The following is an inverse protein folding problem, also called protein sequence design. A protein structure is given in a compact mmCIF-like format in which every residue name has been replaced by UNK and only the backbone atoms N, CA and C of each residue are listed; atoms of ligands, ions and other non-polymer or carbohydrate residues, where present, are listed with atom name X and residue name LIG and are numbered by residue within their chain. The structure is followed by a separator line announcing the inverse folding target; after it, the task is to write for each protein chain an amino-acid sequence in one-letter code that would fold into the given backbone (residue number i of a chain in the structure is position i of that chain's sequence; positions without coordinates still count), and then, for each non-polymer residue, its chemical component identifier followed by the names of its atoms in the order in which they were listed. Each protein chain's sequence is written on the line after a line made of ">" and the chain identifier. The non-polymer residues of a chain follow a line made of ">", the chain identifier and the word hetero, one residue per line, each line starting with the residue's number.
data_IF_543263248003
#
_entry.id   IF_543263248003
#
_cell.length_a   1.000
_cell.length_b   1.000
_cell.length_c   1.000
_cell.angle_alpha   90.00
_cell.angle_beta   90.00
_cell.angle_gamma   90.00
#
_symmetry.space_group_name_H-M   'P 1'
#
loop_
_entity.id
_entity.type
_entity.pdbx_description
1 polymer ?
#
# COMPACT_ATOMS: atom_id res chain seq x y z
N UNK A 1 13.39 19.25 -4.43
CA UNK A 1 12.25 18.92 -4.92
C UNK A 1 12.27 17.27 -4.88
N UNK A 2 11.79 16.67 -3.49
CA UNK A 2 11.22 16.13 -2.82
C UNK A 2 11.32 14.58 -3.96
N UNK A 3 12.54 13.66 -4.13
CA UNK A 3 12.44 12.82 -5.02
C UNK A 3 11.39 11.36 -4.62
N UNK A 4 9.94 11.35 -4.80
CA UNK A 4 9.13 10.32 -4.50
C UNK A 4 9.85 8.83 -4.30
N UNK A 5 10.93 8.90 -5.69
CA UNK A 5 11.59 7.68 -6.40
C UNK A 5 12.51 6.84 -4.67
N UNK A 6 13.11 7.65 -4.51
CA UNK A 6 14.12 7.83 -2.98
C UNK A 6 13.98 7.21 -1.65
N UNK A 7 12.01 7.90 -1.79
CA UNK A 7 11.40 7.75 -0.45
C UNK A 7 10.33 6.50 0.04
N UNK A 8 10.50 5.86 -1.04
CA UNK A 8 9.06 4.94 -1.42
C UNK A 8 9.87 3.66 -1.04
N UNK A 9 11.28 3.55 -1.98
CA UNK A 9 11.28 1.93 -2.21
C UNK A 9 12.26 1.47 -0.88
N UNK A 10 13.05 2.16 0.13
CA UNK A 10 13.22 1.65 0.97
C UNK A 10 12.30 1.41 2.18
N UNK A 11 11.04 1.61 2.63
CA UNK A 11 10.24 1.55 3.30
C UNK A 11 8.94 -0.13 2.97
N UNK A 12 9.25 0.30 1.56
CA UNK A 12 8.43 -0.83 1.13
C UNK A 12 9.30 -2.20 1.33
N UNK A 13 10.19 -2.31 1.40
CA UNK A 13 11.35 -3.17 1.51
C UNK A 13 11.19 -3.64 3.39
N UNK A 14 11.17 -2.69 3.99
CA UNK A 14 11.02 -3.05 5.73
C UNK A 14 9.91 -3.73 5.99
N UNK A 15 8.67 -4.06 5.38
CA UNK A 15 7.78 -4.88 5.17
C UNK A 15 7.43 -6.10 5.05
N UNK A 16 8.90 -6.85 4.53
CA UNK A 16 9.35 -7.84 4.25
C UNK A 16 8.33 -8.68 3.25
N UNK A 17 7.42 -7.65 2.03
CA UNK A 17 6.14 -8.39 1.42
C UNK A 17 6.85 -9.08 0.27
N UNK A 18 8.14 -9.02 0.21
CA UNK A 18 9.03 -9.63 -1.11
C UNK A 18 9.52 -11.06 0.06
N UNK A 19 9.93 -11.25 0.55
CA UNK A 19 10.08 -12.39 1.33
C UNK A 19 8.98 -13.25 1.54
N UNK A 20 7.84 -12.24 1.97
CA UNK A 20 6.44 -13.10 2.38
C UNK A 20 5.96 -13.63 1.42
N UNK A 21 6.04 -13.29 -0.16
CA UNK A 21 5.18 -13.40 -0.81
C UNK A 21 5.99 -14.75 -1.67
N UNK A 22 7.63 -14.96 -2.13
CA UNK A 22 8.35 -15.88 -2.50
C UNK A 22 8.17 -16.88 -1.34
N UNK A 23 7.86 -16.98 -0.24
CA UNK A 23 7.81 -18.24 0.52
C UNK A 23 6.28 -18.97 0.25
N UNK A 24 5.64 -17.98 -0.02
CA UNK A 24 4.29 -18.52 -0.19
C UNK A 24 4.04 -18.84 -1.69
N UNK A 25 4.79 -18.46 -2.57
CA UNK A 25 4.48 -19.21 -3.98
C UNK A 25 5.95 -19.71 -4.33
N UNK A 26 6.40 -19.72 -3.89
CA UNK A 26 8.02 -20.23 -4.44
C UNK A 26 8.25 -19.28 -5.66
N UNK A 27 9.43 -20.03 -5.95
CA UNK A 27 9.85 -19.47 -7.46
C UNK A 27 10.33 -20.66 -8.49
N UNK A 28 9.91 -19.79 -9.90
CA UNK A 28 10.27 -21.10 -11.14
C UNK A 28 11.83 -20.62 -11.38
N UNK A 29 12.52 -21.28 -12.01
CA UNK A 29 13.86 -21.61 -12.47
C UNK A 29 14.18 -20.64 -13.77
N UNK A 30 13.07 -20.55 -14.21
CA UNK A 30 13.18 -19.60 -15.45
C UNK A 30 12.79 -17.87 -15.18
N UNK A 31 12.57 -17.49 -13.69
CA UNK A 31 12.07 -16.12 -13.33
C UNK A 31 12.73 -15.58 -13.44
N UNK A 32 12.88 -14.47 -14.81
CA UNK A 32 13.65 -13.15 -14.49
C UNK A 32 13.92 -12.08 -13.23
N UNK A 33 12.32 -12.17 -12.46
CA UNK A 33 11.41 -11.22 -11.62
C UNK A 33 10.77 -12.45 -10.54
N UNK A 34 11.16 -12.26 -9.49
CA UNK A 34 10.31 -13.31 -8.39
C UNK A 34 8.91 -12.42 -8.33
N UNK A 35 8.01 -13.32 -8.11
CA UNK A 35 6.63 -12.99 -7.52
C UNK A 35 6.59 -12.11 -6.81
N UNK A 36 6.99 -11.85 -5.69
CA UNK A 36 7.55 -10.79 -4.54
C UNK A 36 7.89 -9.81 -5.19
N UNK A 37 8.55 -9.81 -6.20
CA UNK A 37 8.93 -8.30 -6.58
C UNK A 37 7.69 -7.79 -7.94
N UNK A 38 7.16 -9.03 -8.24
CA UNK A 38 6.07 -8.13 -9.34
C UNK A 38 5.17 -7.51 -8.15
N UNK A 39 4.72 -8.08 -7.04
CA UNK A 39 3.86 -8.00 -6.25
C UNK A 39 4.25 -6.06 -5.73
N UNK A 40 5.56 -6.14 -5.02
CA UNK A 40 6.25 -4.76 -4.96
C UNK A 40 6.19 -3.66 -6.13
N UNK A 41 6.21 -4.38 -7.43
CA UNK A 41 6.31 -3.23 -8.56
C UNK A 41 4.58 -3.07 -8.97
N UNK A 42 3.43 -4.07 -8.53
CA UNK A 42 1.84 -3.44 -8.52
C UNK A 42 1.90 -2.61 -7.34
N UNK A 43 2.52 -2.38 -6.21
CA UNK A 43 1.86 -1.84 -5.00
C UNK A 43 2.98 -0.30 -5.34
N UNK A 44 3.98 -0.37 -5.90
CA UNK A 44 4.83 0.90 -6.34
C UNK A 44 3.88 1.54 -7.68
N UNK A 45 3.28 1.18 -8.68
CA UNK A 45 2.48 1.38 -9.55
C UNK A 45 1.32 2.36 -8.83
N UNK A 46 0.73 1.17 -8.04
CA UNK A 46 -0.53 1.70 -6.94
C UNK A 46 -0.52 3.30 -6.46
N UNK A 47 0.47 3.11 -5.92
CA UNK A 47 0.98 4.15 -4.93
C UNK A 47 1.56 5.58 -5.86
N UNK A 48 1.97 5.47 -7.17
CA UNK A 48 2.93 6.00 -8.01
C UNK A 48 1.25 6.94 -8.63
N UNK A 49 0.12 6.11 -8.53
CA UNK A 49 -1.10 7.09 -9.23
C UNK A 49 -1.41 8.14 -8.06
N UNK A 50 -1.15 8.49 -7.07
CA UNK A 50 -1.64 8.94 -6.06
C UNK A 50 -0.76 10.27 -5.80
N UNK A 51 -0.39 10.96 -6.39
CA UNK A 51 0.54 11.95 -6.14
C UNK A 51 0.38 12.50 -5.10
N UNK A 52 -0.50 12.75 -3.74
CA UNK A 52 -1.10 13.20 -2.97
C UNK A 52 -1.15 12.24 -1.85
N UNK A 53 -1.51 12.57 -0.56
CA UNK A 53 -1.47 12.20 0.36
C UNK A 53 -2.43 10.72 0.27
N UNK A 54 -2.04 9.59 1.03
CA UNK A 54 -3.54 8.59 0.85
C UNK A 54 -5.19 9.35 0.99
N UNK A 55 -5.43 10.12 0.29
CA UNK A 55 -7.00 10.50 0.82
C UNK A 55 -8.14 9.46 0.64
N UNK A 56 -8.41 9.41 1.94
CA UNK A 56 -9.70 8.00 1.46
C UNK A 56 -10.90 8.84 0.97
N UNK A 57 -11.40 8.66 -0.23
CA UNK A 57 -12.92 9.13 -0.61
C UNK A 57 -13.67 7.83 -0.09
N UNK A 58 -14.86 8.42 0.24
CA UNK A 58 -15.99 6.88 0.51
C UNK A 58 -16.44 6.83 -0.93
N UNK A 59 -16.69 8.04 -1.55
CA UNK A 59 -17.15 7.70 -3.01
C UNK A 59 -16.50 6.78 -3.79
N UNK A 60 -15.47 6.32 -3.74
CA UNK A 60 -14.35 5.56 -4.68
C UNK A 60 -14.96 4.30 -4.02
N UNK A 61 -14.45 4.04 -2.35
CA UNK A 61 -15.29 2.81 -2.03
C UNK A 61 -16.96 2.65 -2.31
N UNK A 62 -17.22 3.14 -2.76
CA UNK A 62 -19.13 2.48 -2.91
C UNK A 62 -19.10 1.70 -4.34
N UNK A 63 -17.97 1.87 -5.04
CA UNK A 63 -17.41 1.22 -6.27
C UNK A 63 -17.09 0.06 -6.05
N UNK A 64 -16.65 -0.23 -4.69
CA UNK A 64 -16.04 -1.63 -4.60
C UNK A 64 -16.84 -2.48 -3.29
N UNK A 65 -16.47 -3.77 -3.76
CA UNK A 65 -16.98 -4.65 -2.72
C UNK A 65 -16.37 -4.63 -1.51
N UNK A 66 -16.77 -3.33 -0.47
CA UNK A 66 -15.96 -3.50 0.45
C UNK A 66 -15.60 -4.09 1.70
N UNK A 67 -17.01 -5.05 1.81
CA UNK A 67 -17.22 -6.18 2.41
C UNK A 67 -16.42 -7.48 2.26
N UNK A 68 -16.27 -8.01 0.95
CA UNK A 68 -15.42 -9.03 0.41
C UNK A 68 -14.06 -8.95 0.29
N UNK A 69 -13.79 -7.41 -0.23
CA UNK A 69 -12.95 -7.53 -0.64
C UNK A 69 -11.54 -6.54 0.76
N UNK A 70 -12.16 -6.32 1.62
CA UNK A 70 -11.61 -5.32 2.97
C UNK A 70 -12.18 -5.88 4.13
N UNK A 71 -12.81 -6.65 4.07
CA UNK A 71 -13.14 -7.23 5.51
C UNK A 71 -15.16 -7.14 5.84
N UNK A 72 -14.85 -8.54 6.53
CA UNK A 72 -16.55 -8.26 6.92
C UNK A 72 -17.42 -6.78 7.91
N UNK A 73 -18.30 -6.21 7.60
CA UNK A 73 -19.00 -4.52 8.17
C UNK A 73 -17.73 -3.56 7.46
N UNK A 74 -16.95 -4.05 6.50
CA UNK A 74 -16.18 -2.74 6.05
C UNK A 74 -17.38 -2.02 5.22
N UNK A 75 -17.10 -1.15 5.54
CA UNK A 75 -18.46 0.28 4.51
C UNK A 75 -17.91 1.24 4.04
N UNK A 76 -18.55 1.70 2.85
CA UNK A 76 -17.66 2.62 1.95
C UNK A 76 -17.44 4.28 2.57
N UNK A 77 -18.34 4.47 3.64
CA UNK A 77 -18.34 5.37 4.90
C UNK A 77 -17.46 5.28 5.67
N UNK A 78 -16.90 4.30 6.21
CA UNK A 78 -15.90 4.26 7.14
C UNK A 78 -14.15 4.68 6.76
N UNK A 79 -14.07 4.98 5.25
CA UNK A 79 -12.77 4.84 4.39
C UNK A 79 -12.96 6.90 4.03
N UNK A 80 -12.80 7.53 5.67
CA UNK A 80 -12.80 9.22 5.12
C UNK A 80 -11.41 9.36 6.00
N UNK A 81 -11.62 11.33 5.55
CA UNK A 81 -10.27 11.63 6.19
C UNK A 81 -10.47 11.59 8.05
N UNK A 82 -11.68 11.67 8.71
CA UNK A 82 -12.18 11.52 10.01
C UNK A 82 -11.58 10.45 10.70
N UNK A 83 -11.21 9.42 9.64
CA UNK A 83 -9.55 8.53 10.46
C UNK A 83 -8.26 8.91 10.78
N UNK A 84 -8.56 9.84 11.46
CA UNK A 84 -7.08 10.94 12.01
C UNK A 84 -6.26 10.62 12.84
N UNK A 85 -6.83 8.92 13.13
CA UNK A 85 -5.94 8.30 13.87
C UNK A 85 -4.82 7.25 13.17
N UNK A 86 -5.20 6.97 11.73
CA UNK A 86 -4.34 6.59 10.86
C UNK A 86 -3.51 7.48 10.18
N UNK A 87 -4.55 8.93 9.86
CA UNK A 87 -3.54 9.75 8.85
C UNK A 87 -2.60 10.22 10.04
N UNK A 88 -2.91 10.25 11.16
CA UNK A 88 -1.84 11.15 12.47
C UNK A 88 -0.88 9.64 12.65
N UNK A 89 -1.28 8.48 12.79
CA UNK A 89 0.01 7.49 12.52
C UNK A 89 1.04 7.53 11.62
N UNK A 90 0.37 7.71 10.46
CA UNK A 90 1.05 8.07 9.25
C UNK A 90 1.85 9.98 8.59
N UNK A 91 1.10 10.39 9.67
CA UNK A 91 2.02 11.72 10.00
C UNK A 91 3.39 11.75 10.96
N UNK A 92 3.07 10.57 11.88
CA UNK A 92 4.05 10.44 13.23
C UNK A 92 4.91 9.15 12.59
N UNK A 93 4.51 8.68 11.62
CA UNK A 93 5.39 7.62 11.31
C UNK A 93 6.28 8.61 10.16
N UNK A 94 6.16 9.45 9.45
CA UNK A 94 6.39 10.42 8.71
C UNK A 94 7.35 11.29 9.60
N UNK A 95 6.98 11.66 10.20
CA UNK A 95 7.71 12.45 11.46
C UNK A 95 9.18 11.81 12.26
N UNK A 96 8.65 10.11 12.67
CA UNK A 96 9.92 9.46 12.56
C UNK A 96 11.06 8.96 11.95
N UNK A 97 10.66 9.27 10.38
CA UNK A 97 10.86 8.95 9.11
C UNK A 97 11.73 10.33 8.61
N UNK A 98 11.72 11.24 8.85
CA UNK A 98 12.51 12.59 8.72
C UNK A 98 13.44 13.24 9.23
#
# INVERSE_FOLDING_TARGET
>A
MFNVKDLDLKKIDHLGIVEIINNLLGSEPEEKVSAGQVVKAMILNGLSMMSQPLYMFPKFFELIACEHLIGAGAKPEYFNDDKHILIGLFSSLIKLMF
#
